data_IF_320142429580
#
_entry.id   IF_320142429580
#
_cell.length_a   1.000
_cell.length_b   1.000
_cell.length_c   1.000
_cell.angle_alpha   90.00
_cell.angle_beta   90.00
_cell.angle_gamma   90.00
#
_symmetry.space_group_name_H-M   'P 1'
#
loop_
_entity.id
_entity.type
_entity.pdbx_description
1 polymer ?
#
# COMPACT_ATOMS: atom_id res chain seq x y z
N UNK A 1 -12.09 -22.08 -18.46
CA UNK A 1 -10.61 -21.72 -17.58
C UNK A 1 -11.35 -21.28 -16.62
N UNK A 2 -11.19 -20.95 -15.21
CA UNK A 2 -11.73 -20.50 -13.87
C UNK A 2 -10.41 -19.48 -13.92
N UNK A 3 -11.46 -18.35 -13.67
CA UNK A 3 -10.55 -17.13 -13.32
C UNK A 3 -9.94 -17.62 -12.12
N UNK A 4 -8.72 -17.88 -11.74
CA UNK A 4 -8.48 -17.98 -10.49
C UNK A 4 -7.87 -16.59 -9.74
N UNK A 5 -8.75 -16.18 -9.97
CA UNK A 5 -8.87 -14.24 -9.57
C UNK A 5 -8.78 -14.20 -8.03
N UNK A 6 -7.83 -14.76 -6.99
CA UNK A 6 -8.27 -14.89 -5.60
C UNK A 6 -8.68 -13.36 -5.24
N UNK A 7 -10.44 -13.69 -4.39
CA UNK A 7 -10.86 -12.60 -3.41
C UNK A 7 -10.58 -12.27 -2.31
N UNK A 8 -9.31 -13.72 -1.65
CA UNK A 8 -9.44 -13.05 -0.55
C UNK A 8 -8.62 -12.28 -0.31
N UNK A 9 -8.58 -11.93 0.51
CA UNK A 9 -8.29 -10.60 1.37
C UNK A 9 -7.36 -10.87 1.91
N UNK A 10 -6.38 -11.87 2.58
CA UNK A 10 -4.89 -12.16 2.92
C UNK A 10 -3.91 -12.14 1.60
N UNK A 11 -4.85 -12.73 1.47
CA UNK A 11 -4.04 -13.58 -0.10
C UNK A 11 -3.43 -12.26 -1.15
N UNK A 12 -4.43 -11.37 -1.36
CA UNK A 12 -4.19 -10.19 -1.99
C UNK A 12 -3.12 -9.86 -1.42
N UNK A 13 -3.30 -9.50 -0.22
CA UNK A 13 -2.24 -8.36 0.26
C UNK A 13 -0.62 -8.72 0.51
N UNK A 14 -0.72 -10.26 0.87
CA UNK A 14 0.64 -11.00 0.73
C UNK A 14 1.19 -10.55 -1.26
N UNK A 15 0.12 -10.95 -2.13
CA UNK A 15 0.82 -10.91 -3.14
C UNK A 15 1.21 -9.31 -3.75
N UNK A 16 0.85 -8.49 -3.02
CA UNK A 16 1.33 -7.28 -2.94
C UNK A 16 2.31 -6.94 -2.39
N UNK A 17 2.28 -7.26 -1.17
CA UNK A 17 3.69 -7.06 -1.18
C UNK A 17 5.09 -7.79 -1.74
N UNK A 18 4.58 -8.76 -1.96
CA UNK A 18 5.56 -9.73 -2.86
C UNK A 18 6.11 -8.89 -4.64
N UNK A 19 5.03 -8.18 -4.71
CA UNK A 19 5.25 -7.35 -5.85
C UNK A 19 6.13 -5.73 -5.26
N UNK A 20 5.59 -5.56 -4.54
CA UNK A 20 5.97 -4.14 -4.11
C UNK A 20 7.59 -4.59 -3.30
N UNK A 21 7.78 -5.09 -3.04
CA UNK A 21 9.48 -5.96 -2.69
C UNK A 21 10.59 -6.24 -4.03
N UNK A 22 9.77 -7.31 -5.06
CA UNK A 22 10.00 -7.77 -6.10
C UNK A 22 10.43 -6.97 -7.55
N UNK A 23 9.60 -5.92 -7.15
CA UNK A 23 9.64 -4.90 -8.38
C UNK A 23 10.65 -4.04 -8.26
N UNK A 24 11.88 -4.62 -9.13
CA UNK A 24 13.06 -3.99 -9.93
C UNK A 24 13.51 -2.74 -10.16
N UNK A 25 12.16 -1.94 -10.72
CA UNK A 25 12.41 -0.58 -11.06
C UNK A 25 12.59 0.77 -9.84
N UNK A 26 11.52 1.56 -10.26
CA UNK A 26 10.67 2.61 -9.22
C UNK A 26 10.82 2.38 -7.90
N UNK A 27 9.93 0.97 -8.02
CA UNK A 27 9.63 0.89 -6.52
C UNK A 27 10.84 0.01 -5.69
N UNK A 28 11.97 -0.10 -6.02
CA UNK A 28 13.32 -0.26 -5.61
C UNK A 28 13.30 -0.36 -3.90
N UNK A 29 13.05 1.08 -4.48
CA UNK A 29 13.19 1.74 -3.04
C UNK A 29 12.35 1.34 -2.28
N UNK A 30 11.25 1.55 -1.80
CA UNK A 30 10.21 0.98 -1.53
C UNK A 30 10.75 -0.31 -0.09
N UNK A 31 10.22 -0.12 1.25
CA UNK A 31 10.36 -1.49 1.76
C UNK A 31 8.94 -1.58 3.02
N UNK A 32 8.92 -3.17 3.16
CA UNK A 32 7.95 -3.40 3.98
C UNK A 32 8.02 -3.42 5.46
N UNK A 33 7.46 -3.03 6.26
CA UNK A 33 7.80 -2.68 7.82
C UNK A 33 6.71 -3.59 8.25
N UNK A 34 7.03 -3.54 9.61
CA UNK A 34 5.86 -3.97 10.76
C UNK A 34 4.70 -5.45 9.82
N UNK A 35 5.32 -6.35 9.25
CA UNK A 35 4.17 -7.33 8.16
C UNK A 35 4.11 -8.24 9.37
N UNK A 36 2.79 -8.15 9.83
CA UNK A 36 2.36 -9.35 10.01
C UNK A 36 1.34 -10.24 9.43
N UNK A 37 2.56 -11.51 8.84
CA UNK A 37 1.45 -12.54 8.26
C UNK A 37 0.82 -13.63 8.74
N UNK A 38 -0.02 -13.14 10.06
CA UNK A 38 -0.86 -13.87 11.00
C UNK A 38 -2.14 -13.06 11.23
N UNK A 39 -2.00 -11.94 10.37
CA UNK A 39 -3.01 -11.04 10.50
C UNK A 39 -4.52 -11.49 10.21
N UNK A 40 -5.72 -11.64 11.43
CA UNK A 40 -6.96 -11.98 10.97
C UNK A 40 -7.42 -10.84 10.47
N UNK A 41 -8.26 -11.02 9.24
CA UNK A 41 -9.23 -10.25 8.37
C UNK A 41 -10.49 -9.75 8.99
N UNK A 42 -10.85 -8.94 9.32
CA UNK A 42 -12.23 -8.01 9.80
C UNK A 42 -12.67 -7.30 8.45
N UNK A 43 -13.79 -6.57 8.94
CA UNK A 43 -14.42 -5.68 8.31
C UNK A 43 -14.20 -3.99 8.22
N UNK A 44 -13.29 -4.00 9.55
CA UNK A 44 -13.18 -2.54 9.67
C UNK A 44 -11.26 -2.56 9.07
N UNK A 45 -10.88 -3.99 8.72
CA UNK A 45 -9.91 -4.21 8.30
C UNK A 45 -8.57 -4.17 9.36
N UNK A 46 -8.46 -5.33 9.29
CA UNK A 46 -6.56 -5.53 10.24
C UNK A 46 -5.25 -4.96 9.45
N UNK A 47 -4.58 -4.60 10.13
CA UNK A 47 -3.22 -3.67 10.12
C UNK A 47 -2.15 -4.47 9.04
N UNK A 48 -1.79 -5.09 8.47
CA UNK A 48 -1.50 -6.47 7.72
C UNK A 48 0.11 -5.57 7.45
N UNK A 49 0.91 -4.57 7.11
CA UNK A 49 1.81 -3.77 6.86
C UNK A 49 1.79 -2.48 6.71
N UNK A 50 3.22 -2.02 7.13
CA UNK A 50 3.63 -0.79 6.53
C UNK A 50 4.23 -0.62 5.66
N UNK A 51 4.25 1.00 4.38
CA UNK A 51 5.11 0.56 3.05
C UNK A 51 5.84 2.21 3.65
N UNK A 52 7.27 2.25 3.50
CA UNK A 52 7.89 3.12 3.33
C UNK A 52 8.85 3.44 2.24
N UNK A 53 9.31 4.56 1.89
CA UNK A 53 10.41 4.75 1.32
C UNK A 53 11.45 4.53 1.65
N UNK A 54 12.95 3.76 0.89
CA UNK A 54 13.85 3.84 1.63
C UNK A 54 15.19 4.51 1.87
N UNK A 55 16.08 4.26 2.60
CA UNK A 55 16.88 5.56 3.13
C UNK A 55 16.36 6.72 3.75
N UNK A 56 15.43 6.57 4.64
CA UNK A 56 15.74 7.22 5.92
C UNK A 56 16.23 6.53 7.03
N UNK A 57 17.77 6.20 6.86
CA UNK A 57 18.72 5.33 8.17
C UNK A 57 18.28 4.37 8.40
N UNK A 58 18.99 3.21 7.81
CA UNK A 58 19.60 2.49 8.77
C UNK A 58 20.50 3.04 9.97
N UNK A 59 19.83 4.15 10.65
CA UNK A 59 20.14 4.70 11.70
C UNK A 59 19.53 4.64 13.21
N UNK A 60 19.48 3.50 14.04
CA UNK A 60 19.73 3.73 15.61
C UNK A 60 18.86 5.09 16.12
N UNK A 61 17.70 5.31 15.78
CA UNK A 61 17.09 6.55 16.05
C UNK A 61 16.78 6.22 17.59
N UNK A 62 17.23 5.91 18.37
CA UNK A 62 16.99 5.43 20.02
C UNK A 62 17.36 6.94 20.21
N UNK A 63 17.18 8.14 19.21
CA UNK A 63 17.21 9.83 19.46
C UNK A 63 16.28 10.50 19.20
N UNK A 64 15.04 10.12 19.30
CA UNK A 64 13.79 11.25 19.33
C UNK A 64 13.60 11.78 18.33
N UNK A 65 12.46 11.00 17.75
CA UNK A 65 11.75 11.81 17.58
C UNK A 65 10.94 11.89 15.95
N UNK A 66 11.27 11.29 15.13
CA UNK A 66 10.57 11.25 13.23
C UNK A 66 10.63 10.38 12.81
N UNK A 67 9.12 9.37 13.50
CA UNK A 67 9.13 8.15 13.19
C UNK A 67 9.11 8.47 11.68
N UNK A 68 9.79 7.85 10.57
CA UNK A 68 9.60 7.99 9.33
C UNK A 68 7.78 7.78 8.85
N UNK A 69 7.26 8.73 8.98
CA UNK A 69 5.72 8.38 8.25
C UNK A 69 5.54 7.67 6.64
N UNK A 70 4.48 6.57 6.98
CA UNK A 70 4.55 5.65 5.78
C UNK A 70 4.24 6.06 4.77
N UNK A 71 4.38 5.63 3.74
CA UNK A 71 3.90 6.00 2.51
C UNK A 71 2.35 5.58 2.22
N UNK A 72 2.32 4.14 2.81
CA UNK A 72 0.86 3.80 2.89
C UNK A 72 0.81 2.86 3.84
N UNK A 73 -0.43 2.22 4.43
CA UNK A 73 -0.41 1.20 4.96
C UNK A 73 -1.27 0.28 4.42
N UNK A 74 -1.49 -0.94 4.68
CA UNK A 74 -1.96 -1.64 4.16
C UNK A 74 -2.79 -2.82 5.01
N UNK A 75 -4.07 -3.11 4.92
CA UNK A 75 -5.32 -3.66 5.54
C UNK A 75 -5.42 -5.01 5.17
N UNK A 76 -6.05 -5.79 5.97
CA UNK A 76 -6.80 -6.96 5.37
C UNK A 76 -8.23 -7.02 5.81
N UNK A 77 -8.83 -7.14 4.03
CA UNK A 77 -10.30 -7.59 5.13
C UNK A 77 -10.55 -8.69 4.26
N UNK A 78 -11.84 -9.68 4.61
CA UNK A 78 -12.21 -10.94 3.95
C UNK A 78 -11.81 -10.99 3.00
N UNK A 79 -12.82 -9.74 2.23
CA UNK A 79 -12.61 -10.32 0.99
C UNK A 79 -11.46 -9.01 -0.09
N UNK A 80 -11.04 -8.32 0.42
CA UNK A 80 -10.20 -7.20 -0.45
C UNK A 80 -8.70 -7.27 0.97
N UNK A 81 -7.76 -6.86 -0.11
CA UNK A 81 -7.25 -4.95 0.26
C UNK A 81 -7.39 -4.40 0.12
N UNK A 82 -7.19 -3.21 1.47
CA UNK A 82 -7.28 -1.47 1.58
C UNK A 82 -5.99 -1.05 1.80
N UNK A 83 -5.67 -0.14 0.80
CA UNK A 83 -4.25 0.45 0.89
C UNK A 83 -4.65 2.07 1.58
N UNK A 84 -3.92 2.46 2.30
CA UNK A 84 -4.14 3.98 2.81
C UNK A 84 -2.95 4.74 2.69
N UNK A 85 -3.16 5.80 1.38
CA UNK A 85 -2.29 6.70 1.00
C UNK A 85 -1.76 7.64 1.79
N UNK A 86 -0.91 7.82 3.03
CA UNK A 86 -0.94 8.71 3.41
C UNK A 86 0.19 10.06 2.75
N UNK A 87 1.06 9.64 1.90
CA UNK A 87 1.93 10.49 1.10
C UNK A 87 1.10 10.85 -0.53
N UNK A 88 1.30 11.79 -1.16
CA UNK A 88 0.86 12.47 -2.12
C UNK A 88 -0.70 11.84 -2.30
N UNK A 89 -1.74 12.22 -1.38
CA UNK A 89 -2.93 11.21 -1.70
C UNK A 89 -3.53 11.81 -2.80
N UNK A 90 -3.01 12.78 -3.62
CA UNK A 90 -4.07 13.50 -4.68
C UNK A 90 -2.94 12.49 -6.01
N UNK A 91 -2.17 12.11 -5.84
CA UNK A 91 -0.98 11.85 -7.02
C UNK A 91 -1.43 9.90 -6.86
N UNK A 92 -2.10 9.60 -6.07
CA UNK A 92 -2.16 8.08 -5.34
C UNK A 92 -4.20 8.14 -6.45
N UNK A 93 -5.04 9.06 -5.91
CA UNK A 93 -6.26 8.72 -6.41
C UNK A 93 -6.27 8.99 -7.78
N UNK A 94 -5.51 9.84 -8.40
CA UNK A 94 -5.41 9.99 -10.23
C UNK A 94 -5.13 8.55 -10.67
N UNK A 95 -3.81 8.03 -10.27
CA UNK A 95 -3.12 7.17 -10.96
C UNK A 95 -3.83 5.61 -10.50
N UNK A 96 -4.70 5.73 -9.43
CA UNK A 96 -5.65 4.69 -8.95
C UNK A 96 -6.50 4.57 -9.78
N UNK A 97 -7.68 5.68 -9.72
CA UNK A 97 -8.48 6.25 -10.59
C UNK A 97 -8.11 5.57 -12.25
N UNK A 98 -7.22 6.24 -13.13
CA UNK A 98 -6.70 6.13 -14.26
C UNK A 98 -6.23 4.36 -14.71
N UNK A 99 -6.14 3.66 -13.37
CA UNK A 99 -5.94 2.19 -13.19
C UNK A 99 -7.12 1.78 -13.27
N UNK A 100 -8.41 2.19 -12.97
CA UNK A 100 -9.63 1.38 -12.99
C UNK A 100 -10.00 1.01 -11.15
N UNK A 101 -9.53 1.10 -10.53
CA UNK A 101 -9.01 0.97 -9.06
C UNK A 101 -10.71 1.99 -8.25
N UNK A 102 -10.80 1.41 -7.51
CA UNK A 102 -11.88 2.28 -6.65
C UNK A 102 -11.39 2.66 -5.81
N UNK A 103 -11.59 4.20 -5.58
CA UNK A 103 -10.80 4.94 -4.83
C UNK A 103 -11.58 6.19 -3.77
N UNK A 104 -11.26 6.61 -2.57
CA UNK A 104 -12.10 7.04 -1.76
C UNK A 104 -10.72 8.14 -1.17
N UNK A 105 -11.66 9.57 -0.89
CA UNK A 105 -10.40 9.94 0.17
C UNK A 105 -11.02 9.63 1.51
N UNK A 106 -10.34 9.88 2.51
CA UNK A 106 -10.42 9.94 3.74
C UNK A 106 -9.79 11.08 4.72
N UNK A 107 -11.08 11.91 5.14
CA UNK A 107 -11.20 12.57 5.80
C UNK A 107 -10.24 12.61 7.41
N UNK A 108 -9.48 12.44 7.24
CA UNK A 108 -8.54 12.75 8.53
C UNK A 108 -7.54 13.94 8.03
N UNK A 109 -6.62 13.94 8.97
CA UNK A 109 -5.44 15.25 9.52
C UNK A 109 -4.20 14.84 9.33
N UNK A 110 -3.39 14.20 8.88
CA UNK A 110 -3.30 14.76 7.21
C UNK A 110 -4.22 14.06 6.36
N UNK A 111 -4.65 14.68 5.24
CA UNK A 111 -5.84 13.90 4.77
C UNK A 111 -5.08 12.51 3.98
N UNK A 112 -5.48 11.52 3.47
CA UNK A 112 -5.46 10.31 2.82
C UNK A 112 -6.55 9.68 1.98
N UNK A 113 -5.86 9.40 1.10
CA UNK A 113 -6.37 8.55 -0.19
C UNK A 113 -6.69 7.23 0.35
N UNK A 114 -7.72 6.21 -0.04
CA UNK A 114 -8.12 4.97 0.15
C UNK A 114 -8.56 4.26 -1.02
N UNK A 115 -7.42 3.44 -1.25
CA UNK A 115 -7.50 2.51 -2.72
C UNK A 115 -7.86 1.01 -2.70
N UNK A 116 -8.98 -0.38 -3.04
CA UNK A 116 -9.11 -1.46 -2.61
C UNK A 116 -8.72 -1.57 -3.58
N UNK A 117 -8.24 -3.36 -3.14
CA UNK A 117 -8.01 -4.11 -4.45
C UNK A 117 -8.55 -5.44 -3.89
N UNK A 118 -9.39 -5.79 -5.02
CA UNK A 118 -10.73 -6.30 -4.66
C UNK A 118 -10.21 -8.46 -5.06
N UNK A 119 -9.19 -7.67 -6.45
CA UNK A 119 -8.84 -9.08 -6.91
C UNK A 119 -7.29 -9.16 -6.82
N UNK A 120 -6.75 -10.70 -7.72
CA UNK A 120 -5.62 -10.52 -7.79
C UNK A 120 -5.06 -9.97 -9.22
N UNK A 121 -5.90 -9.81 -10.18
CA UNK A 121 -5.31 -8.79 -11.12
C UNK A 121 -5.33 -7.19 -10.53
N UNK A 122 -6.12 -6.56 -9.66
CA UNK A 122 -5.65 -5.64 -9.32
C UNK A 122 -4.70 -5.25 -8.07
N UNK A 123 -3.80 -6.45 -8.40
CA UNK A 123 -2.56 -5.92 -7.52
C UNK A 123 -1.89 -5.37 -8.46
N UNK A 124 -1.79 -5.56 -9.49
CA UNK A 124 -0.61 -5.17 -10.78
C UNK A 124 -1.11 -3.69 -10.95
N UNK A 125 -2.41 -3.16 -11.15
CA UNK A 125 -2.92 -2.36 -11.69
C UNK A 125 -2.96 -0.96 -10.22
N UNK A 126 -2.64 -1.56 -8.65
CA UNK A 126 -2.45 -0.91 -7.59
C UNK A 126 -0.79 -0.10 -7.79
N UNK A 127 0.06 -0.99 -8.01
CA UNK A 127 1.19 -0.48 -8.68
C UNK A 127 1.66 1.05 -9.78
N UNK A 128 0.69 0.89 -9.89
CA UNK A 128 0.68 2.47 -10.75
C UNK A 128 0.67 3.63 -9.97
N UNK A 129 -0.51 3.00 -8.92
CA UNK A 129 -0.18 4.52 -7.71
C UNK A 129 0.75 4.35 -6.72
N UNK A 130 1.71 2.97 -6.48
CA UNK A 130 2.60 3.06 -5.50
C UNK A 130 3.86 4.13 -6.39
N UNK A 131 3.82 3.78 -7.56
CA UNK A 131 4.69 4.45 -8.78
C UNK A 131 4.38 5.92 -8.61
N UNK A 132 3.33 6.19 -9.02
CA UNK A 132 3.08 7.95 -9.06
C UNK A 132 3.16 8.73 -7.67
N UNK A 133 2.78 8.07 -6.41
CA UNK A 133 3.31 8.56 -4.91
C UNK A 133 5.10 8.88 -4.78
N UNK A 134 5.76 7.48 -5.32
CA UNK A 134 7.21 7.97 -5.38
C UNK A 134 7.64 9.07 -6.22
N UNK A 135 7.36 8.79 -7.24
CA UNK A 135 7.61 9.88 -8.20
C UNK A 135 7.19 11.40 -7.95
N UNK A 136 6.15 11.65 -7.30
CA UNK A 136 5.29 12.94 -6.79
C UNK A 136 6.11 13.09 -5.58
N UNK A 137 7.13 12.15 -4.61
CA UNK A 137 7.70 12.48 -3.47
C UNK A 137 9.23 12.66 -3.78
N UNK A 138 9.59 12.59 -4.78
CA UNK A 138 11.05 12.78 -5.87
C UNK A 138 11.21 14.02 -6.66
N UNK A 139 10.06 14.46 -7.09
CA UNK A 139 10.08 15.98 -7.38
C UNK A 139 9.75 17.11 -6.42
#
# INVERSE_FOLDING_TARGET
MVDDQTTDGVRIAQLLASELIGDGDALATLRVRDADPDAEPTTQGTLAYRVLLGDAGDADDDRGGNATRPLAEVFVHPDRARVEFAAAPDAAAAAAGEAGLRVRPKAVTPPRTVVFVEDGAQVKRALSAFRAVVNAGAA
#
